data_IF_800715287816
#
_entry.id   IF_800715287816
#
_cell.length_a   1.000
_cell.length_b   1.000
_cell.length_c   1.000
_cell.angle_alpha   90.00
_cell.angle_beta   90.00
_cell.angle_gamma   90.00
#
_symmetry.space_group_name_H-M   'P 1'
#
loop_
_entity.id
_entity.type
_entity.pdbx_description
1 polymer ?
#
# COMPACT_ATOMS: atom_id res chain seq x y z
N UNK A 1 -24.90 9.80 1.47
CA UNK A 1 -23.40 10.41 2.29
C UNK A 1 -22.34 10.45 1.06
N UNK A 2 -21.17 11.73 0.76
CA UNK A 2 -20.32 11.35 0.12
C UNK A 2 -19.37 10.32 -0.22
N UNK A 3 -18.72 9.79 -1.60
CA UNK A 3 -18.57 8.59 -1.80
C UNK A 3 -17.33 9.28 -1.71
N UNK A 4 -16.49 8.47 -0.64
CA UNK A 4 -15.48 8.58 0.06
C UNK A 4 -13.95 7.96 -0.58
N UNK A 5 -12.80 8.67 -1.44
CA UNK A 5 -11.70 7.92 -1.85
C UNK A 5 -10.51 7.60 -0.76
N UNK A 6 -10.11 6.34 -0.39
CA UNK A 6 -9.29 6.12 0.53
C UNK A 6 -8.38 5.65 0.46
N UNK A 7 -7.13 6.23 0.42
CA UNK A 7 -5.74 5.54 0.12
C UNK A 7 -5.23 4.74 1.48
N UNK A 8 -4.34 3.48 1.38
CA UNK A 8 -4.08 2.71 2.93
C UNK A 8 -2.38 2.45 1.92
N UNK A 9 -1.15 2.75 3.10
CA UNK A 9 -0.09 2.41 2.98
C UNK A 9 0.67 1.48 2.91
N UNK A 10 1.91 1.08 2.57
CA UNK A 10 2.25 -0.45 2.77
C UNK A 10 2.05 -0.67 4.45
N UNK A 11 1.43 -1.64 3.88
CA UNK A 11 0.80 -2.94 5.15
C UNK A 11 1.93 -3.69 5.75
N UNK A 12 2.97 -4.05 4.67
CA UNK A 12 3.68 -5.58 5.36
C UNK A 12 3.77 -6.32 6.07
N UNK A 13 2.34 -7.36 5.30
CA UNK A 13 1.92 -8.15 6.69
C UNK A 13 1.64 -7.61 8.15
N UNK A 14 0.75 -6.31 8.52
CA UNK A 14 1.05 -5.82 9.59
C UNK A 14 -1.05 -6.42 9.61
N UNK A 15 -1.42 -7.56 9.74
CA UNK A 15 -3.01 -7.48 10.01
C UNK A 15 -3.22 -6.91 10.75
N UNK A 16 -3.09 -6.73 11.73
CA UNK A 16 -3.37 -6.47 13.01
C UNK A 16 -4.08 -4.92 12.71
N UNK A 17 -3.09 -4.20 12.06
CA UNK A 17 -2.70 -2.35 12.02
C UNK A 17 -4.32 -2.04 10.84
N UNK A 18 -4.20 -3.21 9.61
CA UNK A 18 -5.04 -2.75 8.92
C UNK A 18 -6.74 -3.66 9.07
N UNK A 19 -6.85 -4.54 9.90
CA UNK A 19 -7.83 -4.65 10.68
C UNK A 19 -8.57 -3.59 11.42
N UNK A 20 -7.49 -2.91 12.62
CA UNK A 20 -7.96 -1.89 13.46
C UNK A 20 -8.67 -0.59 12.25
N UNK A 21 -7.63 0.06 11.60
CA UNK A 21 -8.32 0.57 10.21
C UNK A 21 -9.25 0.69 9.93
N UNK A 22 -9.37 -0.82 9.44
CA UNK A 22 -10.75 -1.39 9.03
C UNK A 22 -12.17 -0.81 9.76
N UNK A 23 -11.66 -1.21 11.11
CA UNK A 23 -12.70 -0.93 12.25
C UNK A 23 -13.82 0.47 12.44
N UNK A 24 -12.12 1.07 12.32
CA UNK A 24 -12.21 2.92 12.37
C UNK A 24 -13.06 3.90 11.31
N UNK A 25 -12.25 2.85 10.69
CA UNK A 25 -12.78 3.38 8.61
C UNK A 25 -14.13 3.44 8.64
N UNK A 26 -14.78 2.31 8.87
CA UNK A 26 -16.31 1.80 8.54
C UNK A 26 -16.23 1.80 7.17
N UNK A 27 -15.46 0.94 6.35
CA UNK A 27 -15.67 1.66 4.74
C UNK A 27 -17.37 1.01 4.53
N UNK A 28 -18.21 1.57 3.79
CA UNK A 28 -19.29 1.50 3.07
C UNK A 28 -19.71 1.59 1.94
N UNK A 29 -20.48 0.83 1.12
CA UNK A 29 -20.38 0.21 -0.43
C UNK A 29 -20.52 1.22 -1.51
N UNK A 30 -20.03 2.70 -1.15
CA UNK A 30 -19.79 3.75 -1.63
C UNK A 30 -18.39 3.77 -1.87
N UNK A 31 -18.02 3.82 -0.82
CA UNK A 31 -16.55 4.06 -0.57
C UNK A 31 -15.51 3.36 -1.78
N UNK A 32 -14.22 3.78 -1.80
CA UNK A 32 -13.24 3.85 -2.41
C UNK A 32 -12.08 3.60 -2.00
N UNK A 33 -11.76 2.40 -1.54
CA UNK A 33 -10.13 1.71 -0.87
C UNK A 33 -9.44 1.16 -1.91
N UNK A 34 -7.80 2.09 -1.63
CA UNK A 34 -6.87 2.11 -2.22
C UNK A 34 -5.16 1.42 -1.57
N UNK A 35 -5.32 0.28 -1.41
CA UNK A 35 -4.17 -0.22 -0.82
C UNK A 35 -2.86 -0.24 -2.01
N UNK A 36 -1.79 1.08 -1.10
CA UNK A 36 -1.01 1.36 -2.56
C UNK A 36 -0.08 0.22 -2.52
N UNK A 37 -0.01 -1.23 -2.25
CA UNK A 37 0.99 -2.15 -2.66
C UNK A 37 1.95 -1.94 -1.01
N UNK A 38 2.67 -3.36 -1.19
CA UNK A 38 3.35 -3.76 -0.68
C UNK A 38 2.46 -4.35 0.98
N UNK A 39 1.24 -5.08 -0.04
CA UNK A 39 1.00 -5.39 1.22
C UNK A 39 1.65 -6.38 2.14
N UNK A 40 2.32 -7.17 1.06
CA UNK A 40 3.07 -8.73 1.79
C UNK A 40 4.48 -8.31 2.51
N UNK A 41 5.54 -9.27 2.91
CA UNK A 41 6.61 -9.27 3.07
C UNK A 41 6.56 -8.48 4.92
N UNK A 42 8.36 -8.73 5.55
CA UNK A 42 8.18 -8.06 6.33
C UNK A 42 7.46 -8.03 8.04
N UNK A 43 6.54 -8.20 7.72
CA UNK A 43 5.57 -8.33 8.85
C UNK A 43 4.78 -9.49 8.93
N UNK A 44 4.24 -10.13 9.94
CA UNK A 44 4.31 -11.22 10.79
C UNK A 44 3.34 -11.93 10.01
N UNK A 45 2.32 -11.47 9.14
CA UNK A 45 0.56 -11.87 8.70
C UNK A 45 0.21 -11.75 7.24
N UNK A 46 1.04 -11.67 6.03
CA UNK A 46 0.83 -11.50 5.04
C UNK A 46 -0.34 -12.30 4.45
N UNK A 47 -0.23 -13.21 5.24
CA UNK A 47 -1.94 -14.34 4.70
C UNK A 47 -3.19 -13.68 5.18
N UNK A 48 -3.01 -12.85 6.59
CA UNK A 48 -4.11 -12.55 6.99
C UNK A 48 -4.29 -11.05 6.61
N UNK A 49 -3.52 -10.45 6.07
CA UNK A 49 -3.95 -8.87 4.97
C UNK A 49 -4.42 -9.59 3.81
N UNK A 50 -3.87 -10.41 3.38
CA UNK A 50 -4.30 -10.58 1.43
C UNK A 50 -6.46 -11.21 2.21
N UNK A 51 -6.13 -12.12 3.31
CA UNK A 51 -7.67 -12.33 3.69
C UNK A 51 -8.81 -11.55 3.61
N UNK A 52 -7.93 -10.32 4.62
CA UNK A 52 -9.26 -9.04 5.08
C UNK A 52 -9.09 -8.24 3.27
N UNK A 53 -8.46 -8.53 2.87
CA UNK A 53 -8.48 -7.36 1.18
C UNK A 53 -9.20 -8.14 0.83
N UNK A 54 -9.53 -9.50 0.46
CA UNK A 54 -10.60 -10.33 -0.36
C UNK A 54 -11.79 -10.24 0.30
N UNK A 55 -12.08 -9.84 2.14
CA UNK A 55 -13.23 -10.19 2.65
C UNK A 55 -13.67 -8.25 2.11
N UNK A 56 -13.01 -7.39 1.61
CA UNK A 56 -13.59 -5.73 1.97
C UNK A 56 -14.19 -5.60 0.14
N UNK A 57 -13.73 -6.35 -0.51
CA UNK A 57 -14.47 -6.87 -1.94
C UNK A 57 -16.04 -6.59 -1.44
N UNK A 58 -16.54 -6.98 -1.29
CA UNK A 58 -17.93 -7.29 -0.57
C UNK A 58 -18.51 -6.28 0.04
N UNK A 59 -17.43 -5.29 0.38
CA UNK A 59 -18.61 -4.30 1.18
C UNK A 59 -17.89 -3.14 0.95
N UNK A 60 -17.33 -2.66 -0.16
CA UNK A 60 -16.68 -1.47 -0.93
C UNK A 60 -16.02 -1.87 -2.03
N UNK A 61 -16.08 -0.59 -2.94
CA UNK A 61 -15.28 -0.87 -4.14
C UNK A 61 -13.85 -1.06 -3.23
N UNK A 62 -13.03 -2.17 -4.05
CA UNK A 62 -11.31 -2.29 -3.65
C UNK A 62 -10.52 -2.34 -4.54
N UNK A 63 -9.53 -1.57 -4.72
CA UNK A 63 -8.45 -0.74 -6.26
C UNK A 63 -6.98 -0.88 -5.55
N UNK A 64 -6.40 -2.50 -5.11
CA UNK A 64 -5.05 -2.20 -4.66
C UNK A 64 -4.07 -2.15 -5.75
N UNK A 65 -2.87 -1.92 -5.56
CA UNK A 65 -2.30 -1.43 -6.23
C UNK A 65 -0.52 -2.43 -6.28
N UNK A 66 -0.08 -2.79 -7.31
CA UNK A 66 1.22 -3.74 -7.22
C UNK A 66 2.46 -2.67 -6.47
N UNK A 67 2.67 -3.29 -5.56
CA UNK A 67 4.37 -2.50 -5.00
C UNK A 67 5.44 -3.56 -5.46
N UNK A 68 6.72 -3.13 -5.14
CA UNK A 68 7.87 -3.89 -5.70
C UNK A 68 7.66 -5.46 -4.96
N UNK A 69 7.38 -5.39 -3.58
CA UNK A 69 7.08 -6.72 -2.48
C UNK A 69 6.35 -7.51 -3.36
N UNK A 70 5.44 -7.17 -3.86
CA UNK A 70 4.44 -8.35 -4.51
C UNK A 70 4.91 -8.80 -5.83
N UNK A 71 5.44 -7.69 -6.58
CA UNK A 71 6.78 -8.13 -7.68
C UNK A 71 7.65 -9.24 -7.49
N UNK A 72 8.64 -8.76 -6.32
CA UNK A 72 9.11 -10.05 -6.60
C UNK A 72 8.53 -11.06 -5.78
N UNK A 73 7.64 -11.51 -5.08
CA UNK A 73 7.20 -12.51 -4.44
C UNK A 73 6.52 -13.36 -5.64
N UNK A 74 5.69 -12.22 -6.69
CA UNK A 74 5.20 -13.38 -8.25
C UNK A 74 6.39 -13.72 -8.99
N UNK A 75 7.24 -13.07 -9.02
CA UNK A 75 8.72 -13.64 -9.94
C UNK A 75 9.62 -14.45 -8.97
N UNK A 76 9.82 -14.32 -7.85
CA UNK A 76 10.21 -15.39 -7.02
C UNK A 76 9.35 -17.00 -7.34
N UNK A 77 8.19 -17.16 -7.00
CA UNK A 77 7.13 -18.02 -7.38
C UNK A 77 7.19 -18.62 -8.82
N UNK A 78 7.42 -17.85 -9.49
CA UNK A 78 7.11 -17.83 -11.20
C UNK A 78 9.10 -18.27 -11.74
N UNK A 79 9.33 -18.54 -10.92
CA UNK A 79 11.10 -18.88 -10.95
C UNK A 79 11.36 -17.96 -11.75
N UNK A 80 11.24 -16.51 -12.08
CA UNK A 80 11.87 -15.44 -13.12
C UNK A 80 13.31 -14.73 -12.26
N UNK A 81 14.15 -14.34 -12.63
CA UNK A 81 14.40 -13.80 -12.66
C UNK A 81 14.45 -12.46 -11.64
N UNK A 82 15.46 -11.94 -10.77
CA UNK A 82 14.85 -10.68 -9.35
C UNK A 82 16.43 -10.29 -9.73
N UNK A 83 16.65 -8.63 -9.07
CA UNK A 83 18.05 -8.67 -8.96
C UNK A 83 17.83 -8.70 -7.50
N UNK A 84 17.23 -8.96 -6.42
CA UNK A 84 17.01 -9.27 -4.78
C UNK A 84 16.43 -10.53 -4.45
N UNK A 85 17.13 -11.08 -3.66
CA UNK A 85 16.17 -12.68 -3.33
C UNK A 85 15.30 -11.98 -2.37
N UNK A 86 14.15 -12.21 -2.63
CA UNK A 86 13.17 -11.80 -2.38
C UNK A 86 12.67 -12.92 -0.59
N UNK A 87 13.15 -13.86 -0.53
CA UNK A 87 13.39 -14.35 1.00
C UNK A 87 14.25 -13.06 2.12
N UNK A 88 15.30 -12.54 1.43
CA UNK A 88 15.88 -11.46 1.91
C UNK A 88 15.65 -10.29 2.34
N UNK A 89 14.66 -10.06 1.78
CA UNK A 89 13.84 -8.89 1.75
C UNK A 89 12.14 -8.96 2.41
N UNK A 90 12.38 -10.07 3.22
CA UNK A 90 10.95 -10.38 4.06
C UNK A 90 9.90 -11.17 3.05
N UNK A 91 10.62 -12.30 2.47
CA UNK A 91 9.45 -12.95 1.87
C UNK A 91 9.38 -13.98 2.93
N UNK A 92 10.91 -14.29 3.74
CA UNK A 92 10.10 -15.65 4.42
C UNK A 92 9.27 -15.51 5.54
N UNK A 93 8.69 -14.50 5.84
CA UNK A 93 8.11 -14.07 6.91
C UNK A 93 6.40 -14.34 6.20
N UNK A 94 6.41 -13.96 4.46
CA UNK A 94 5.54 -14.18 4.07
C UNK A 94 5.36 -15.92 4.19
N UNK A 95 6.35 -16.25 3.76
CA UNK A 95 6.14 -17.83 3.44
C UNK A 95 5.55 -18.37 5.23
N UNK A 96 6.36 -18.02 6.30
CA UNK A 96 5.59 -18.41 7.75
C UNK A 96 4.50 -18.43 7.79
N UNK A 97 4.05 -16.74 7.26
CA UNK A 97 2.67 -16.64 7.64
C UNK A 97 1.38 -17.87 6.71
N UNK A 98 1.76 -18.23 5.66
CA UNK A 98 1.17 -19.68 4.95
C UNK A 98 1.78 -20.87 5.90
N UNK A 99 2.59 -21.15 6.05
CA UNK A 99 3.02 -22.23 6.67
C UNK A 99 4.39 -22.09 7.60
N UNK A 100 4.33 -22.72 8.12
CA UNK A 100 5.74 -23.04 9.34
C UNK A 100 6.94 -23.76 8.44
N UNK A 101 6.73 -24.41 6.95
CA UNK A 101 7.21 -25.20 6.75
C UNK A 101 8.17 -24.37 5.66
N UNK A 102 7.65 -23.19 5.56
CA UNK A 102 8.43 -22.66 4.76
C UNK A 102 8.22 -23.05 2.82
N UNK A 103 7.30 -23.67 3.29
CA UNK A 103 6.37 -24.01 1.65
C UNK A 103 5.73 -23.38 0.85
N UNK A 104 6.30 -22.59 0.01
CA UNK A 104 5.94 -21.91 -1.20
C UNK A 104 4.66 -22.31 -1.84
N UNK A 105 4.38 -23.46 -1.91
CA UNK A 105 3.18 -24.38 -2.42
C UNK A 105 1.99 -23.76 -1.39
N UNK A 106 2.36 -23.50 0.02
CA UNK A 106 1.07 -23.45 0.72
C UNK A 106 0.42 -22.05 0.78
N UNK A 107 0.78 -21.36 -0.35
CA UNK A 107 0.15 -19.92 -0.52
C UNK A 107 -0.71 -20.08 -1.60
N UNK A 108 -1.83 -20.11 -0.90
CA UNK A 108 -3.58 -19.91 -1.57
C UNK A 108 -3.53 -19.30 -3.10
N UNK A 109 -3.66 -20.84 -3.99
CA UNK A 109 -3.98 -20.00 -5.27
C UNK A 109 -4.76 -18.94 -5.39
N UNK A 110 -6.14 -18.99 -4.73
CA UNK A 110 -7.23 -17.45 -4.93
C UNK A 110 -6.29 -16.26 -4.36
N UNK A 111 -5.63 -16.39 -3.73
CA UNK A 111 -4.59 -15.17 -3.30
C UNK A 111 -3.60 -14.69 -4.63
N UNK A 112 -2.26 -15.66 -4.81
CA UNK A 112 -1.75 -15.60 -5.82
C UNK A 112 -2.64 -14.91 -7.53
N UNK A 113 -4.12 -15.87 -7.37
CA UNK A 113 -4.74 -15.09 -8.75
C UNK A 113 -5.14 -13.62 -8.26
N UNK A 114 -5.70 -13.53 -7.29
CA UNK A 114 -6.08 -11.84 -6.49
C UNK A 114 -5.04 -10.87 -6.83
N UNK A 115 -4.30 -11.29 -6.35
CA UNK A 115 -2.57 -10.32 -6.37
C UNK A 115 -2.42 -10.12 -7.93
N UNK A 116 -2.38 -11.34 -8.79
CA UNK A 116 -2.22 -10.80 -10.48
C UNK A 116 -2.89 -10.18 -10.82
N UNK A 117 -4.29 -9.55 -10.36
CA UNK A 117 -5.22 -8.59 -11.10
C UNK A 117 -4.69 -7.39 -10.25
N UNK A 118 -4.02 -7.06 -9.70
CA UNK A 118 -3.81 -5.26 -8.57
C UNK A 118 -2.97 -4.66 -9.87
N UNK A 119 -3.08 -3.66 -10.29
CA UNK A 119 -2.96 -2.82 -10.87
C UNK A 119 -1.80 -1.92 -10.54
N UNK A 120 -1.39 -0.83 -11.71
CA UNK A 120 0.10 -0.13 -11.34
C UNK A 120 -0.27 1.24 -11.21
N UNK A 121 -1.11 1.77 -10.78
CA UNK A 121 -1.95 2.95 -11.36
C UNK A 121 -3.74 2.78 -10.52
N UNK A 122 -3.78 4.29 -9.81
CA UNK A 122 -5.48 4.37 -10.10
C UNK A 122 -5.41 6.09 -9.98
N UNK A 123 -7.01 6.90 -11.01
CA UNK A 123 -6.62 7.75 -11.14
C UNK A 123 -8.33 8.54 -11.27
N UNK A 124 -8.34 9.55 -10.49
CA UNK A 124 -9.69 10.54 -9.91
C UNK A 124 -9.47 11.90 -11.07
N UNK A 125 -10.27 12.51 -10.47
CA UNK A 125 -10.43 14.27 -10.75
C UNK A 125 -9.09 15.07 -10.70
N UNK A 126 -8.70 14.77 -9.42
CA UNK A 126 -7.76 15.42 -8.65
C UNK A 126 -6.74 15.20 -8.06
N UNK A 127 -6.19 13.49 -8.25
CA UNK A 127 -5.14 12.92 -7.45
C UNK A 127 -5.31 11.31 -8.48
N UNK A 128 -3.91 10.86 -8.18
CA UNK A 128 -3.52 9.78 -9.03
C UNK A 128 -3.02 9.13 -7.62
N UNK A 129 -2.92 7.44 -8.42
CA UNK A 129 -2.07 6.81 -6.73
C UNK A 129 -1.50 6.01 -7.78
N UNK A 130 -0.46 5.83 -7.16
CA UNK A 130 1.08 4.70 -7.66
C UNK A 130 1.80 4.41 -6.20
N UNK A 131 2.05 2.88 -6.78
CA UNK A 131 2.79 2.85 -5.16
C UNK A 131 4.18 3.80 -4.83
N UNK A 132 5.26 3.78 -5.70
CA UNK A 132 6.64 4.28 -5.32
C UNK A 132 6.60 5.86 -6.01
N UNK A 133 6.74 6.02 -6.82
CA UNK A 133 6.85 7.37 -7.76
C UNK A 133 6.15 7.93 -9.11
N UNK A 134 6.62 8.59 -9.85
CA UNK A 134 5.85 8.78 -11.24
C UNK A 134 6.82 9.84 -11.92
N UNK A 135 6.68 9.39 -13.51
CA UNK A 135 7.97 10.12 -14.46
C UNK A 135 6.42 11.78 -14.44
N UNK A 136 7.50 12.96 -13.90
CA UNK A 136 6.17 13.87 -14.28
C UNK A 136 5.64 14.48 -15.97
N UNK A 137 6.90 14.63 -17.01
CA UNK A 137 6.50 15.00 -17.89
C UNK A 137 5.53 13.44 -18.84
N UNK A 138 5.45 12.59 -18.21
CA UNK A 138 4.47 11.23 -18.91
C UNK A 138 3.60 11.25 -18.65
N UNK A 139 2.29 11.24 -19.76
CA UNK A 139 0.79 10.40 -19.17
C UNK A 139 1.05 9.29 -18.72
N UNK A 140 -0.32 9.40 -17.71
CA UNK A 140 -0.25 8.13 -16.51
C UNK A 140 -0.27 6.78 -17.22
N UNK A 141 -1.00 7.05 -18.46
CA UNK A 141 -1.12 5.55 -18.94
C UNK A 141 0.12 5.02 -19.67
N UNK A 142 1.05 5.87 -19.94
CA UNK A 142 2.29 5.69 -20.61
C UNK A 142 3.58 5.65 -19.54
N UNK A 143 3.80 5.81 -18.07
CA UNK A 143 4.36 5.33 -16.96
C UNK A 143 5.10 3.96 -17.29
N UNK A 144 6.24 3.74 -16.57
CA UNK A 144 7.02 3.25 -16.78
C UNK A 144 7.20 2.53 -15.01
N UNK A 145 6.59 0.59 -15.73
CA UNK A 145 6.37 0.50 -14.39
C UNK A 145 7.35 0.10 -13.12
N UNK A 146 8.25 0.51 -13.53
CA UNK A 146 9.73 0.33 -12.33
C UNK A 146 9.89 1.65 -11.76
N UNK A 147 9.52 3.06 -12.37
CA UNK A 147 9.12 3.72 -11.35
C UNK A 147 8.25 4.06 -10.72
N UNK A 148 6.82 3.39 -11.17
CA UNK A 148 6.02 3.34 -10.55
C UNK A 148 5.75 2.48 -9.18
N UNK A 149 7.09 1.54 -9.10
CA UNK A 149 6.88 0.17 -8.11
C UNK A 149 8.12 0.36 -7.78
N UNK A 150 9.51 1.25 -7.76
CA UNK A 150 10.55 0.88 -7.53
C UNK A 150 11.46 2.41 -7.26
N UNK A 151 11.34 3.14 -7.58
CA UNK A 151 11.73 4.87 -7.38
C UNK A 151 11.80 5.25 -6.25
N UNK A 152 12.50 5.07 -5.32
CA UNK A 152 12.51 5.87 -4.07
C UNK A 152 12.33 7.30 -4.16
N UNK A 153 11.87 7.79 -2.82
CA UNK A 153 11.61 9.74 -2.94
C UNK A 153 12.95 10.17 -2.25
N UNK A 154 13.85 9.32 -1.17
CA UNK A 154 14.73 9.23 -1.36
C UNK A 154 16.17 9.62 -2.40
N UNK A 155 15.85 9.33 -3.43
CA UNK A 155 16.82 9.09 -4.49
C UNK A 155 16.27 10.52 -5.30
N UNK A 156 14.99 10.88 -5.54
CA UNK A 156 14.58 11.83 -6.23
C UNK A 156 12.99 12.26 -5.59
N UNK A 157 12.83 13.22 -5.54
CA UNK A 157 11.53 13.64 -5.47
C UNK A 157 10.90 14.19 -6.80
N UNK A 158 9.87 13.35 -7.49
CA UNK A 158 9.47 14.18 -8.82
C UNK A 158 8.74 15.48 -8.64
N UNK A 159 8.93 16.32 -9.91
CA UNK A 159 8.07 17.66 -9.78
C UNK A 159 6.74 17.40 -10.14
N UNK A 160 5.30 18.07 -10.15
CA UNK A 160 4.53 18.08 -10.14
C UNK A 160 4.23 17.53 -11.80
N UNK A 161 3.01 16.37 -11.68
CA UNK A 161 2.65 15.71 -13.01
C UNK A 161 2.14 16.55 -14.22
N UNK A 162 2.43 16.38 -15.58
CA UNK A 162 1.54 17.65 -16.33
C UNK A 162 0.27 17.32 -16.25
N UNK A 163 -0.34 16.13 -15.66
CA UNK A 163 -2.13 16.46 -15.21
C UNK A 163 -2.34 17.39 -14.25
N UNK A 164 -1.73 17.89 -13.61
CA UNK A 164 -1.78 18.91 -12.62
C UNK A 164 -2.93 18.46 -10.96
N UNK A 165 -2.78 16.95 -11.33
CA UNK A 165 -3.23 16.26 -10.21
C UNK A 165 -2.40 16.08 -9.25
N UNK A 166 -2.44 15.97 -7.56
CA UNK A 166 -1.58 15.42 -6.84
C UNK A 166 -1.95 13.71 -6.61
N UNK A 167 -0.56 13.28 -6.50
CA UNK A 167 -0.02 12.08 -6.43
C UNK A 167 -0.10 11.44 -5.16
N UNK A 168 -0.83 10.40 -4.70
CA UNK A 168 -0.82 9.71 -3.61
C UNK A 168 0.17 8.35 -3.61
N UNK A 169 1.19 8.52 -2.99
CA UNK A 169 2.63 7.12 -2.99
C UNK A 169 2.99 6.73 -1.46
N UNK A 170 3.42 5.62 -1.76
CA UNK A 170 3.89 4.58 -0.42
C UNK A 170 5.55 4.53 -0.51
N UNK A 171 5.55 2.92 -0.53
CA UNK A 171 7.00 3.00 -0.63
C UNK A 171 8.45 3.01 0.16
N UNK A 172 8.39 4.33 -0.11
CA UNK A 172 9.43 5.76 0.76
C UNK A 172 9.47 5.77 2.34
N UNK A 173 9.18 4.87 3.24
CA UNK A 173 9.22 5.24 4.62
C UNK A 173 9.55 5.77 5.59
N UNK A 174 8.79 6.86 5.88
CA UNK A 174 8.73 8.20 6.58
C UNK A 174 9.37 7.66 8.22
N UNK A 175 9.99 6.98 8.40
CA UNK A 175 10.36 6.77 9.74
C UNK A 175 10.33 7.50 11.13
N UNK A 176 9.43 8.71 11.16
CA UNK A 176 9.09 9.23 12.24
C UNK A 176 7.42 9.75 11.92
N UNK A 177 6.63 8.79 11.61
CA UNK A 177 5.95 8.43 11.52
C UNK A 177 4.65 9.44 10.46
N UNK A 178 5.07 10.52 10.49
CA UNK A 178 4.19 11.70 9.76
C UNK A 178 4.74 11.52 8.24
N UNK A 179 3.30 11.64 7.72
CA UNK A 179 2.92 11.87 6.33
C UNK A 179 3.54 12.51 5.64
N UNK A 180 4.30 12.87 5.07
CA UNK A 180 4.93 14.06 3.53
C UNK A 180 4.05 14.52 2.71
N UNK A 181 3.72 15.60 3.00
CA UNK A 181 2.70 16.51 1.97
C UNK A 181 3.23 17.53 1.45
N UNK A 182 3.70 17.92 0.08
CA UNK A 182 4.65 18.67 -0.35
C UNK A 182 3.43 19.72 -1.37
N UNK A 183 1.83 19.51 -1.46
CA UNK A 183 0.81 19.70 -2.14
C UNK A 183 0.62 19.19 -3.43
N UNK A 184 1.71 18.32 -4.55
CA UNK A 184 1.95 18.30 -5.21
C UNK A 184 1.95 16.70 -5.59
N UNK A 185 2.55 15.86 -4.19
CA UNK A 185 2.53 14.56 -3.96
C UNK A 185 2.27 14.63 -2.39
N UNK A 186 1.59 13.15 -2.44
CA UNK A 186 1.80 13.17 -0.21
C UNK A 186 2.16 11.83 -0.37
N UNK A 187 2.73 11.39 0.24
CA UNK A 187 3.53 9.85 1.09
C UNK A 187 3.25 9.17 2.12
N UNK A 188 2.47 8.51 2.23
CA UNK A 188 1.76 7.85 3.20
C UNK A 188 2.32 6.47 3.99
N UNK A 189 3.71 6.11 3.23
CA UNK A 189 4.27 4.83 4.44
C UNK A 189 4.64 5.57 5.11
N UNK A 190 4.31 5.52 6.42
CA UNK A 190 4.30 5.47 7.66
C UNK A 190 5.42 4.53 8.62
N UNK A 191 5.78 3.97 7.68
CA UNK A 191 6.87 2.23 8.78
C UNK A 191 6.31 1.38 9.58
N UNK A 192 5.19 1.33 9.09
CA UNK A 192 4.05 0.09 10.20
C UNK A 192 5.02 -1.09 10.40
N UNK A 193 5.49 -1.57 9.61
CA UNK A 193 6.35 -2.97 10.01
C UNK A 193 7.52 -2.80 11.20
N UNK A 194 7.87 -1.55 10.76
CA UNK A 194 9.39 -1.34 11.56
C UNK A 194 9.01 -0.46 12.77
N UNK A 195 8.07 -0.36 13.55
CA UNK A 195 7.29 0.23 14.52
C UNK A 195 6.85 2.01 14.46
N UNK A 196 6.44 2.11 13.26
CA UNK A 196 5.64 3.44 12.78
C UNK A 196 4.29 2.83 12.89
N UNK A 197 3.93 3.94 11.77
CA UNK A 197 2.17 3.98 11.58
C UNK A 197 1.89 2.80 10.43
N UNK A 198 0.18 2.16 10.37
CA UNK A 198 -0.07 1.93 8.81
C UNK A 198 -0.85 3.29 9.04
N UNK A 199 -1.24 4.30 7.76
CA UNK A 199 -1.74 5.10 7.43
C UNK A 199 -3.16 4.68 6.75
N UNK A 200 -4.08 5.36 6.74
CA UNK A 200 -4.70 5.68 5.52
C UNK A 200 -5.64 7.22 5.49
N UNK A 201 -5.97 7.56 4.74
CA UNK A 201 -5.64 8.73 4.02
C UNK A 201 -7.29 8.85 3.08
N UNK A 202 -8.38 9.92 4.41
CA UNK A 202 -9.43 10.05 3.24
C UNK A 202 -8.80 11.36 2.30
N UNK A 203 -8.88 11.03 0.44
CA UNK A 203 -8.29 12.25 0.24
C UNK A 203 -9.34 13.56 -0.36
N UNK A 204 -10.78 13.36 -0.01
CA UNK A 204 -12.32 13.99 0.05
C UNK A 204 -11.95 14.95 0.99
N UNK A 205 -11.83 14.30 2.35
CA UNK A 205 -11.93 15.05 3.69
C UNK A 205 -10.67 15.53 3.85
N UNK A 206 -9.56 15.07 3.56
CA UNK A 206 -8.01 15.33 3.98
C UNK A 206 -7.76 14.37 5.26
N UNK A 207 -8.86 13.54 6.14
CA UNK A 207 -8.71 12.74 7.01
C UNK A 207 -7.93 11.79 7.30
N UNK A 208 -7.32 11.87 8.15
CA UNK A 208 -5.83 10.79 8.30
C UNK A 208 -5.86 9.84 9.75
N UNK A 209 -6.23 8.68 9.30
CA UNK A 209 -6.48 7.29 10.29
C UNK A 209 -5.14 6.66 10.77
N UNK A 210 -4.61 6.39 11.47
CA UNK A 210 -3.30 5.92 12.01
C UNK A 210 -3.39 4.57 12.66
N UNK A 211 -2.95 3.53 12.73
CA UNK A 211 -2.79 2.29 13.58
C UNK A 211 -1.07 1.69 13.74
N UNK A 212 -0.90 1.82 14.95
CA UNK A 212 0.21 0.72 14.82
C UNK A 212 0.62 -0.68 14.57
N UNK A 213 1.14 -1.79 14.80
CA UNK A 213 1.04 -3.49 14.23
C UNK A 213 0.47 -3.99 15.30
N UNK A 214 0.22 -3.31 16.71
CA UNK A 214 -0.38 -3.81 17.67
C UNK A 214 -1.80 -3.40 17.81
N UNK A 215 -2.36 -2.80 16.59
CA UNK A 215 -3.73 -1.86 16.73
C UNK A 215 -4.36 -0.70 17.56
N UNK A 216 -2.72 -0.44 18.37
CA UNK A 216 -3.19 1.04 18.77
C UNK A 216 -3.29 1.95 17.74
N UNK A 217 -4.59 3.03 17.70
CA UNK A 217 -5.14 4.27 16.93
C UNK A 217 -4.12 5.20 17.58
N UNK A 218 -3.79 6.06 16.57
CA UNK A 218 -2.94 7.08 16.87
C UNK A 218 -4.26 7.89 17.55
N UNK A 219 -4.37 8.22 18.78
CA UNK A 219 -5.25 9.68 18.48
C UNK A 219 -4.27 10.98 18.32
N UNK A 220 -4.70 11.71 17.26
CA UNK A 220 -4.23 12.91 16.71
C UNK A 220 -4.90 13.64 18.02
N UNK A 221 -3.82 14.27 18.57
CA UNK A 221 -3.90 15.79 19.32
C UNK A 221 -4.31 16.38 18.11
N UNK A 222 -5.55 17.32 18.05
CA UNK A 222 -5.61 18.41 17.18
C UNK A 222 -4.30 19.39 17.30
N UNK A 223 -3.32 19.45 16.44
CA UNK A 223 -2.79 20.29 16.32
C UNK A 223 -3.54 22.25 16.06
N UNK A 224 -3.95 22.36 16.67
CA UNK A 224 -4.94 23.95 16.52
C UNK A 224 -3.52 24.42 15.64
N UNK A 225 -3.46 25.10 14.70
CA UNK A 225 -3.14 26.11 13.90
C UNK A 225 -3.66 27.53 14.68
#
# INVERSE_FOLDING_TARGET
>A
MARRIIAIGDIHGCSTALRKLIEVIEPQPGDTLIPLGDCVDRGPDSRGVVEQLLALRDRCRLVPLLGNHEEMMLNFLDGRPQPDNWLDVGGLETLVSYSPALDSSAIAQEHLAYIRTWGDCFETDTHFFVHAAYEPERPLTQQHWQTMRWHSLRTSIPAPHISGKTAVVGHTSLKDGEVMDIGHLICIDTYCWGGGWLTALDITSGQIWQADREGRIRNETQGAV
#
